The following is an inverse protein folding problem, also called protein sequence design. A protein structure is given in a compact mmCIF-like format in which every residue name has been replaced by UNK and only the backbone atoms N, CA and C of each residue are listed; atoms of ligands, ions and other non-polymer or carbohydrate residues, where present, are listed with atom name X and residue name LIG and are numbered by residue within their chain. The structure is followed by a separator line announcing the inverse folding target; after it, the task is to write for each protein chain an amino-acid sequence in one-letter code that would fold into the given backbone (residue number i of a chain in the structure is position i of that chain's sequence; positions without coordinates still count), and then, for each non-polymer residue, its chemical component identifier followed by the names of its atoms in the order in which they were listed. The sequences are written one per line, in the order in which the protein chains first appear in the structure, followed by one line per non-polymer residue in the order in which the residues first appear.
data_IF_037823741778
#
_entry.id   IF_037823741778
#
_cell.length_a   1.000
_cell.length_b   1.000
_cell.length_c   1.000
_cell.angle_alpha   90.00
_cell.angle_beta   90.00
_cell.angle_gamma   90.00
#
_symmetry.space_group_name_H-M   'P 1'
#
loop_
_entity.id
_entity.type
_entity.pdbx_description
1 polymer ?
#
# COMPACT_ATOMS: atom_id res chain seq x y z
N UNK A 1 -37.61 -3.05 0.38
CA UNK A 1 -37.40 -4.12 1.36
C UNK A 1 -35.98 -4.31 1.65
N UNK A 2 -34.38 -4.85 0.95
CA UNK A 2 -33.52 -4.49 1.22
C UNK A 2 -32.43 -3.75 1.84
N UNK A 3 -33.42 -1.82 1.47
CA UNK A 3 -33.06 -0.60 1.90
C UNK A 3 -33.49 -0.32 3.44
N UNK A 4 -34.57 -0.99 4.05
CA UNK A 4 -35.63 -1.11 5.07
C UNK A 4 -35.04 -2.16 6.19
N UNK A 5 -34.42 -3.24 5.47
CA UNK A 5 -33.94 -4.06 5.96
C UNK A 5 -32.45 -3.35 6.90
N UNK A 6 -31.79 -3.32 6.05
CA UNK A 6 -29.91 -2.71 5.92
C UNK A 6 -30.25 -1.13 7.40
N UNK A 7 -31.46 -0.18 6.99
CA UNK A 7 -31.66 0.48 7.99
C UNK A 7 -31.77 0.23 9.33
N UNK A 8 -32.52 -0.80 9.38
CA UNK A 8 -32.89 -1.88 10.87
C UNK A 8 -31.57 -1.86 11.38
N UNK A 9 -30.63 -2.84 10.44
CA UNK A 9 -29.32 -3.18 11.06
C UNK A 9 -28.57 -2.13 11.72
N UNK A 10 -28.20 -0.93 10.86
CA UNK A 10 -27.35 -0.03 11.25
C UNK A 10 -27.85 0.89 12.44
N UNK A 11 -29.15 1.09 12.62
CA UNK A 11 -29.86 1.34 13.84
C UNK A 11 -29.39 0.76 15.25
N UNK A 12 -29.06 -0.72 14.42
CA UNK A 12 -28.97 -1.65 15.58
C UNK A 12 -27.89 -1.47 16.23
N UNK A 13 -26.58 -1.62 15.20
CA UNK A 13 -25.16 -1.45 15.25
C UNK A 13 -25.15 -0.33 16.02
N UNK A 14 -25.72 1.22 15.79
CA UNK A 14 -25.25 1.96 16.36
C UNK A 14 -25.77 2.45 17.76
N UNK A 15 -27.20 1.67 18.47
CA UNK A 15 -27.12 1.40 19.40
C UNK A 15 -26.15 0.56 20.58
N UNK A 16 -25.72 -0.35 19.72
CA UNK A 16 -25.02 -1.03 20.42
C UNK A 16 -23.41 -0.45 20.32
N UNK A 17 -23.23 0.48 20.08
CA UNK A 17 -22.37 1.19 20.05
C UNK A 17 -22.69 2.93 19.57
N UNK A 18 -23.05 3.49 20.76
CA UNK A 18 -23.30 4.96 21.02
C UNK A 18 -22.14 6.10 20.98
N UNK A 19 -20.95 5.19 20.63
CA UNK A 19 -19.63 6.41 20.27
C UNK A 19 -19.56 6.29 19.35
N UNK A 20 -20.22 5.27 18.59
CA UNK A 20 -19.79 5.48 16.72
C UNK A 20 -19.94 6.85 16.12
N UNK A 21 -19.04 6.81 15.25
CA UNK A 21 -19.18 8.48 14.48
C UNK A 21 -19.67 8.32 13.19
N UNK A 22 -18.89 7.16 12.66
CA UNK A 22 -18.91 6.38 11.25
C UNK A 22 -19.71 4.98 11.07
N UNK A 23 -20.54 5.01 10.42
CA UNK A 23 -20.90 3.28 9.85
C UNK A 23 -20.78 2.86 8.35
N UNK A 24 -19.96 2.33 7.96
CA UNK A 24 -19.58 2.02 6.77
C UNK A 24 -20.84 0.86 6.00
N UNK A 25 -21.38 1.76 5.22
CA UNK A 25 -22.61 0.45 4.32
C UNK A 25 -21.45 0.56 3.06
N UNK A 26 -20.82 -0.38 2.48
CA UNK A 26 -20.42 -0.17 1.42
C UNK A 26 -20.86 -1.51 0.34
N UNK A 27 -20.37 -1.50 -1.23
CA UNK A 27 -20.25 -3.06 -1.53
C UNK A 27 -19.19 -3.87 -1.11
N UNK A 28 -19.54 -5.27 -1.81
CA UNK A 28 -18.50 -6.30 -1.06
C UNK A 28 -17.44 -6.42 -2.39
N UNK A 29 -16.29 -6.65 -1.61
CA UNK A 29 -14.86 -7.02 -2.21
C UNK A 29 -14.72 -7.53 -3.37
N UNK A 30 -15.42 -7.51 -4.90
CA UNK A 30 -15.67 -8.06 -5.95
C UNK A 30 -16.41 -7.36 -7.17
N UNK A 31 -16.34 -7.79 -8.22
CA UNK A 31 -16.90 -7.11 -9.63
C UNK A 31 -18.13 -8.24 -9.40
N UNK A 32 -19.20 -7.23 -9.94
CA UNK A 32 -20.98 -7.75 -9.44
C UNK A 32 -21.76 -6.76 -8.78
N UNK A 33 -22.14 -6.05 -9.65
CA UNK A 33 -22.80 -4.67 -9.47
C UNK A 33 -24.57 -5.12 -9.69
N UNK A 34 -25.32 -4.70 -9.19
CA UNK A 34 -27.07 -5.12 -8.82
C UNK A 34 -26.99 -5.29 -10.29
N UNK A 35 -27.80 -6.09 -10.95
CA UNK A 35 -28.14 -6.10 -12.53
C UNK A 35 -29.33 -6.45 -12.91
N UNK A 36 -30.43 -5.85 -11.84
CA UNK A 36 -32.32 -5.82 -11.48
C UNK A 36 -32.27 -4.27 -12.44
N UNK A 37 -33.23 -4.59 -13.13
CA UNK A 37 -33.30 -3.54 -13.56
C UNK A 37 -33.93 -2.45 -13.44
N UNK A 38 -34.35 -1.87 -12.42
CA UNK A 38 -34.18 -0.43 -11.48
C UNK A 38 -32.78 -0.47 -11.46
N UNK A 39 -31.74 -1.02 -10.81
CA UNK A 39 -30.18 -0.48 -10.47
C UNK A 39 -29.74 -0.06 -11.82
N UNK A 40 -30.03 -1.05 -13.05
CA UNK A 40 -29.17 -0.65 -14.47
C UNK A 40 -29.70 0.54 -14.79
N UNK A 41 -31.28 0.83 -14.71
CA UNK A 41 -31.68 2.06 -15.01
C UNK A 41 -31.20 2.91 -14.79
N UNK A 42 -30.74 3.01 -13.35
CA UNK A 42 -30.12 4.41 -12.47
C UNK A 42 -28.77 4.58 -12.66
N UNK A 43 -28.18 3.04 -12.87
CA UNK A 43 -26.60 3.03 -13.50
C UNK A 43 -26.57 3.56 -14.72
N UNK A 44 -27.20 3.38 -15.76
CA UNK A 44 -27.78 3.84 -17.56
C UNK A 44 -27.36 5.25 -17.28
N UNK A 45 -28.52 5.70 -16.23
CA UNK A 45 -28.79 7.50 -16.11
C UNK A 45 -27.62 7.88 -15.65
N UNK A 46 -27.17 7.48 -14.75
CA UNK A 46 -25.77 8.11 -14.04
C UNK A 46 -24.60 8.13 -14.90
N UNK A 47 -24.45 7.23 -15.75
CA UNK A 47 -23.39 6.43 -16.41
C UNK A 47 -22.10 6.31 -15.42
N UNK A 48 -22.58 5.33 -14.47
CA UNK A 48 -21.66 4.56 -13.51
C UNK A 48 -22.69 4.14 -12.20
N UNK A 49 -22.20 2.94 -11.94
CA UNK A 49 -22.73 1.76 -10.90
C UNK A 49 -22.63 2.50 -9.75
N UNK A 50 -21.49 3.78 -9.31
CA UNK A 50 -22.03 4.27 -8.27
C UNK A 50 -23.35 5.56 -8.16
N UNK A 51 -24.04 5.22 -8.85
CA UNK A 51 -25.37 5.78 -9.17
C UNK A 51 -26.13 5.36 -8.37
N UNK A 52 -26.57 3.70 -8.26
CA UNK A 52 -27.26 2.46 -7.52
C UNK A 52 -26.74 2.62 -6.08
N UNK A 53 -25.32 2.37 -5.93
CA UNK A 53 -25.23 2.47 -4.66
C UNK A 53 -25.13 4.05 -4.00
N UNK A 54 -24.95 5.09 -4.59
CA UNK A 54 -24.93 5.86 -3.95
C UNK A 54 -26.52 6.84 -3.49
N UNK A 55 -27.56 5.85 -4.42
CA UNK A 55 -28.81 5.85 -4.42
C UNK A 55 -29.28 5.34 -3.23
N UNK A 56 -28.57 4.28 -3.01
CA UNK A 56 -28.87 3.20 -1.72
C UNK A 56 -28.30 3.68 -0.37
N UNK A 57 -26.67 4.19 -0.44
CA UNK A 57 -26.20 4.80 0.90
C UNK A 57 -27.41 6.10 0.92
N UNK A 58 -27.45 6.96 0.31
CA UNK A 58 -28.20 8.27 0.45
C UNK A 58 -29.46 8.24 1.47
N UNK A 59 -29.92 6.59 1.43
CA UNK A 59 -31.38 6.39 1.63
C UNK A 59 -31.36 6.27 2.90
N UNK A 60 -30.31 5.31 2.97
CA UNK A 60 -30.01 4.66 4.50
C UNK A 60 -29.44 6.35 5.48
N UNK A 61 -28.43 7.25 5.11
CA UNK A 61 -27.85 8.03 5.45
C UNK A 61 -29.50 8.69 5.71
N UNK A 62 -30.14 9.13 5.03
CA UNK A 62 -31.74 9.70 4.89
C UNK A 62 -32.22 9.64 6.72
N UNK A 63 -32.19 7.72 6.51
CA UNK A 63 -33.64 7.22 8.04
C UNK A 63 -32.51 7.25 8.77
N UNK A 64 -31.44 7.38 8.90
CA UNK A 64 -30.54 7.30 10.27
C UNK A 64 -30.69 8.70 11.07
N UNK A 65 -30.27 10.04 10.03
CA UNK A 65 -29.99 11.39 10.62
C UNK A 65 -30.40 11.68 11.88
N UNK A 66 -31.94 11.58 11.69
CA UNK A 66 -33.00 11.86 12.92
C UNK A 66 -32.66 11.10 13.96
N UNK A 67 -31.92 10.03 14.41
CA UNK A 67 -31.89 9.82 15.75
C UNK A 67 -30.51 9.30 15.50
N UNK A 68 -29.64 9.54 14.72
CA UNK A 68 -28.39 9.43 14.93
C UNK A 68 -27.64 10.47 14.10
N UNK A 69 -27.80 12.23 14.44
CA UNK A 69 -27.50 13.16 14.15
C UNK A 69 -25.91 13.75 13.50
N UNK A 70 -24.93 12.79 14.32
CA UNK A 70 -23.66 13.21 14.39
C UNK A 70 -23.13 11.91 13.61
N UNK A 71 -23.31 10.81 13.58
CA UNK A 71 -22.96 9.84 12.94
C UNK A 71 -22.99 9.83 11.04
N UNK A 72 -22.07 9.69 10.64
CA UNK A 72 -21.58 9.81 9.09
C UNK A 72 -21.82 8.32 8.70
N UNK A 73 -22.22 8.09 7.61
CA UNK A 73 -22.67 6.69 6.97
C UNK A 73 -21.33 6.69 5.91
N UNK A 74 -20.30 6.20 5.88
CA UNK A 74 -19.30 5.78 5.16
C UNK A 74 -18.96 4.69 3.71
N UNK A 75 -18.83 4.96 2.81
CA UNK A 75 -18.99 4.20 1.28
C UNK A 75 -18.29 4.41 0.33
N UNK A 76 -17.81 3.95 -0.53
CA UNK A 76 -16.60 3.63 -1.18
C UNK A 76 -16.87 3.52 -2.60
N UNK A 77 -15.95 4.62 -3.22
CA UNK A 77 -15.95 4.29 -4.73
C UNK A 77 -14.69 3.97 -5.10
N UNK A 78 -15.12 2.68 -5.39
CA UNK A 78 -14.21 1.72 -5.43
C UNK A 78 -14.46 0.58 -6.61
N UNK A 79 -13.41 -0.29 -7.45
CA UNK A 79 -13.81 -0.79 -8.19
C UNK A 79 -14.31 -0.12 -9.38
N UNK A 80 -15.66 -0.99 -9.71
CA UNK A 80 -16.94 -0.35 -10.52
C UNK A 80 -17.71 0.47 -10.35
N UNK A 81 -17.24 1.16 -8.88
CA UNK A 81 -18.43 2.39 -8.22
C UNK A 81 -17.11 3.48 -8.03
N UNK A 82 -15.76 2.96 -8.72
CA UNK A 82 -15.04 3.98 -8.50
C UNK A 82 -15.26 5.58 -9.49
N UNK A 83 -15.93 5.61 -10.97
CA UNK A 83 -16.39 6.32 -11.35
C UNK A 83 -17.61 7.45 -10.85
N UNK A 84 -17.59 8.73 -10.59
CA UNK A 84 -18.77 9.42 -9.78
C UNK A 84 -20.00 9.09 -11.08
N UNK A 85 -21.41 9.78 -10.70
CA UNK A 85 -22.23 9.35 -10.91
C UNK A 85 -22.58 11.10 -11.52
N UNK A 86 -23.47 11.28 -12.73
CA UNK A 86 -23.40 12.36 -12.66
C UNK A 86 -24.22 13.17 -12.01
N UNK A 87 -25.51 13.25 -11.76
CA UNK A 87 -26.02 13.90 -11.02
C UNK A 87 -26.68 13.76 -9.49
N UNK A 88 -26.60 12.14 -9.24
CA UNK A 88 -26.90 11.76 -7.64
C UNK A 88 -25.33 12.41 -6.93
N UNK A 89 -26.00 13.18 -5.71
CA UNK A 89 -24.73 13.84 -5.08
C UNK A 89 -25.01 12.89 -3.94
N UNK A 90 -23.67 12.64 -2.94
CA UNK A 90 -23.73 12.32 -2.02
C UNK A 90 -24.67 13.42 -0.59
N UNK A 91 -25.73 12.85 0.28
CA UNK A 91 -26.38 13.56 1.53
C UNK A 91 -24.71 14.46 2.83
N UNK A 92 -25.15 15.49 3.61
CA UNK A 92 -24.30 16.16 3.99
C UNK A 92 -23.34 15.01 4.85
N UNK A 93 -24.37 13.68 5.41
CA UNK A 93 -23.85 13.03 6.39
C UNK A 93 -23.34 11.36 5.73
N UNK A 94 -22.84 11.64 3.81
CA UNK A 94 -22.31 10.64 3.28
C UNK A 94 -21.01 10.82 3.32
N UNK A 95 -20.08 9.93 3.63
CA UNK A 95 -18.86 10.13 3.29
C UNK A 95 -18.42 9.10 1.94
N UNK A 96 -17.71 9.45 1.12
CA UNK A 96 -17.54 8.76 -0.07
C UNK A 96 -15.76 8.77 0.11
N UNK A 97 -15.45 7.41 0.33
CA UNK A 97 -14.02 6.82 0.27
C UNK A 97 -13.52 6.87 -1.03
N UNK A 98 -12.99 7.41 -2.38
CA UNK A 98 -12.42 6.79 -3.02
C UNK A 98 -11.09 5.96 -2.95
N UNK A 99 -11.16 4.75 -3.68
CA UNK A 99 -9.57 3.78 -3.44
C UNK A 99 -9.15 3.83 -4.74
N UNK A 100 -7.39 3.92 -4.41
CA UNK A 100 -6.57 4.41 -5.53
C UNK A 100 -5.92 2.79 -6.33
N UNK A 101 -6.77 2.10 -5.83
CA UNK A 101 -5.91 0.17 -5.87
C UNK A 101 -6.10 -0.19 -7.47
N UNK A 102 -5.94 0.58 -8.49
CA UNK A 102 -5.54 0.43 -9.65
C UNK A 102 -4.85 1.93 -10.09
N UNK A 103 -3.83 2.14 -9.58
CA UNK A 103 -3.43 3.03 -9.66
C UNK A 103 -1.50 2.31 -9.58
N UNK A 104 -0.86 3.55 -10.90
CA UNK A 104 0.88 2.93 -11.10
C UNK A 104 1.00 3.89 -9.82
N UNK A 105 1.70 3.29 -9.04
CA UNK A 105 2.08 3.33 -7.30
C UNK A 105 4.00 4.28 -7.80
N UNK A 106 4.34 3.65 -8.83
CA UNK A 106 5.68 4.25 -9.10
C UNK A 106 5.87 5.93 -9.51
N UNK A 107 4.18 6.07 -9.96
CA UNK A 107 4.40 7.90 -10.17
C UNK A 107 3.46 8.39 -9.48
N UNK A 108 3.88 9.65 -9.11
CA UNK A 108 2.69 10.68 -8.57
C UNK A 108 0.90 10.16 -8.70
N UNK A 109 -0.05 10.36 -7.94
CA UNK A 109 -1.36 9.74 -8.98
C UNK A 109 -2.16 11.16 -9.77
N UNK A 110 -1.53 12.21 -10.10
CA UNK A 110 -1.72 13.25 -11.25
C UNK A 110 -1.08 12.82 -12.01
N UNK A 111 0.18 11.80 -12.60
CA UNK A 111 0.73 11.45 -13.60
C UNK A 111 -0.26 10.91 -14.85
N UNK A 112 0.16 11.05 -16.03
CA UNK A 112 -0.50 11.09 -16.90
C UNK A 112 -0.94 9.29 -17.32
N UNK A 113 -0.15 8.72 -16.57
CA UNK A 113 -0.48 6.88 -15.94
C UNK A 113 -1.62 6.72 -15.39
N UNK A 114 -2.66 7.77 -14.40
CA UNK A 114 -3.38 7.82 -13.63
C UNK A 114 -4.23 8.67 -13.76
N UNK A 115 -4.58 9.13 -14.78
CA UNK A 115 -5.50 9.74 -15.61
C UNK A 115 -6.78 9.89 -15.14
N UNK A 116 -7.25 8.31 -15.23
CA UNK A 116 -8.37 7.80 -15.03
C UNK A 116 -8.80 7.83 -13.46
N UNK A 117 -7.79 7.81 -12.33
CA UNK A 117 -7.56 8.22 -10.98
C UNK A 117 -7.90 9.65 -10.79
N UNK A 118 -7.03 10.34 -11.12
CA UNK A 118 -7.18 11.36 -11.35
C UNK A 118 -9.00 12.62 -11.39
N UNK A 119 -9.43 12.14 -13.02
CA UNK A 119 -10.66 12.44 -13.59
C UNK A 119 -11.84 11.89 -12.36
N UNK A 120 -11.73 10.77 -11.95
CA UNK A 120 -12.78 10.31 -11.00
C UNK A 120 -12.41 11.07 -9.42
N UNK A 121 -11.21 11.38 -8.84
CA UNK A 121 -10.75 12.65 -8.10
C UNK A 121 -11.36 13.51 -8.03
N UNK A 122 -11.30 14.19 -9.40
CA UNK A 122 -11.51 15.82 -9.41
C UNK A 122 -13.57 15.82 -9.65
N UNK A 123 -13.68 14.77 -10.33
CA UNK A 123 -15.29 14.15 -10.39
C UNK A 123 -15.84 14.10 -8.30
N UNK A 124 -15.42 13.41 -7.71
CA UNK A 124 -16.11 12.98 -6.64
C UNK A 124 -15.36 14.26 -6.12
N UNK A 125 -14.64 15.06 -6.54
CA UNK A 125 -14.38 16.75 -5.22
C UNK A 125 -15.34 17.88 -5.75
N UNK A 126 -16.41 18.08 -6.68
CA UNK A 126 -17.29 18.71 -7.23
C UNK A 126 -18.50 18.46 -6.62
N UNK A 127 -18.97 17.17 -6.19
CA UNK A 127 -19.81 16.51 -5.57
C UNK A 127 -20.10 16.22 -4.09
N UNK A 128 -19.00 15.82 -3.83
CA UNK A 128 -18.67 15.24 -2.10
C UNK A 128 -18.50 15.99 -1.20
N UNK A 129 -19.00 16.45 -0.03
CA UNK A 129 -18.57 17.22 0.45
C UNK A 129 -18.07 17.06 1.91
N UNK A 130 -17.57 15.38 1.85
CA UNK A 130 -16.76 14.81 2.74
C UNK A 130 -15.92 13.87 1.76
N UNK A 131 -15.72 13.77 1.35
CA UNK A 131 -14.73 12.86 0.44
C UNK A 131 -13.14 12.37 1.63
N UNK A 132 -13.22 11.24 1.53
CA UNK A 132 -11.80 10.34 1.67
C UNK A 132 -11.06 9.72 0.68
N UNK A 133 -10.08 9.20 0.91
CA UNK A 133 -9.24 8.42 0.61
C UNK A 133 -9.11 7.08 1.02
N UNK A 134 -9.01 5.96 0.58
CA UNK A 134 -8.58 5.14 0.95
C UNK A 134 -7.08 4.61 -0.41
N UNK A 135 -5.81 4.72 -0.15
CA UNK A 135 -4.55 5.09 -0.65
C UNK A 135 -3.64 3.57 -0.28
N UNK A 136 -2.81 2.83 -1.19
CA UNK A 136 -2.33 1.78 -1.15
C UNK A 136 -0.73 2.25 -0.95
N UNK A 137 0.32 1.35 -0.43
CA UNK A 137 1.46 1.84 -0.03
C UNK A 137 2.56 0.44 -0.32
N UNK A 138 1.72 -0.48 -0.38
CA UNK A 138 3.25 -1.62 -0.12
C UNK A 138 2.24 -2.83 -1.41
N UNK A 139 3.10 -3.80 -1.98
CA UNK A 139 2.26 -4.97 -3.06
C UNK A 139 1.80 -6.31 -1.91
N UNK A 140 0.86 -6.55 -2.26
CA UNK A 140 0.08 -6.96 -1.32
C UNK A 140 0.12 -8.53 -1.74
N UNK A 141 0.53 -8.68 -2.75
CA UNK A 141 1.18 -10.04 -3.56
C UNK A 141 2.47 -10.53 -2.82
N UNK A 142 3.14 -9.94 -2.43
CA UNK A 142 4.64 -9.77 -1.84
C UNK A 142 5.19 -8.63 -1.12
N UNK A 143 4.87 -8.53 0.23
CA UNK A 143 5.21 -7.68 1.35
C UNK A 143 6.60 -7.39 1.02
N UNK A 144 7.50 -8.40 1.04
CA UNK A 144 8.61 -8.06 0.86
C UNK A 144 9.15 -7.34 -0.14
N UNK A 145 8.50 -7.30 -1.11
CA UNK A 145 9.07 -7.16 -2.61
C UNK A 145 9.57 -5.87 -2.97
N UNK A 146 10.70 -5.48 -2.76
CA UNK A 146 11.02 -4.10 -3.08
C UNK A 146 9.96 -3.04 -3.86
N UNK A 147 9.74 -2.37 -3.66
CA UNK A 147 8.50 -1.42 -3.95
C UNK A 147 8.17 0.19 -3.64
N UNK A 148 8.96 0.33 -4.97
CA UNK A 148 10.12 2.37 -5.13
C UNK A 148 8.92 3.15 -4.96
N UNK A 149 8.01 3.50 -4.58
CA UNK A 149 6.78 4.36 -4.45
C UNK A 149 6.80 5.47 -3.20
N UNK A 150 8.14 5.28 -2.51
CA UNK A 150 8.66 6.23 -1.50
C UNK A 150 9.01 8.01 -1.80
N UNK A 151 9.00 8.27 -2.96
CA UNK A 151 9.23 9.61 -3.92
C UNK A 151 7.63 9.97 -4.19
N UNK A 152 6.62 9.23 -4.07
CA UNK A 152 5.25 9.79 -4.47
C UNK A 152 4.26 9.99 -3.28
N UNK A 153 4.95 9.80 -2.13
CA UNK A 153 3.94 10.03 -0.95
C UNK A 153 3.61 11.18 -0.58
N UNK A 154 4.41 12.16 -0.52
CA UNK A 154 4.14 13.79 -0.36
C UNK A 154 3.32 14.64 -1.46
N UNK A 155 3.44 14.07 -3.00
CA UNK A 155 2.99 14.92 -4.05
C UNK A 155 1.24 14.44 -4.06
N UNK A 156 0.96 13.07 -3.59
CA UNK A 156 -0.20 12.23 -3.24
C UNK A 156 -0.76 12.96 -2.43
N UNK A 157 -0.54 13.16 -0.88
CA UNK A 157 -0.65 13.81 -0.11
C UNK A 157 -1.04 15.57 -0.36
N UNK A 158 -0.37 15.81 -1.05
CA UNK A 158 -0.77 17.59 -1.44
C UNK A 158 -1.75 17.67 -2.25
N UNK A 159 -1.62 16.63 -3.27
CA UNK A 159 -3.10 15.83 -4.53
C UNK A 159 -4.38 16.36 -3.88
N UNK A 160 -4.51 15.41 -2.63
CA UNK A 160 -5.44 14.93 -1.90
C UNK A 160 -5.83 16.17 -1.18
N UNK A 161 -5.01 17.15 -0.36
CA UNK A 161 -5.36 18.52 -0.04
C UNK A 161 -5.76 19.37 -1.19
N UNK A 162 -5.05 19.24 -1.91
CA UNK A 162 -5.88 20.33 -3.57
C UNK A 162 -7.47 20.12 -3.68
N UNK A 163 -7.73 18.95 -3.51
CA UNK A 163 -8.67 18.50 -3.86
C UNK A 163 -9.79 18.45 -2.55
N UNK A 164 -9.78 18.81 -1.22
CA UNK A 164 -10.55 19.28 -0.09
C UNK A 164 -10.74 17.70 0.29
N UNK A 165 -10.09 16.69 0.16
CA UNK A 165 -9.84 15.27 0.80
C UNK A 165 -10.18 15.55 2.16
N UNK A 166 -10.79 15.09 3.34
CA UNK A 166 -10.76 14.98 4.57
C UNK A 166 -10.33 14.12 5.59
N UNK A 167 -10.06 12.84 4.73
CA UNK A 167 -9.60 11.70 5.30
C UNK A 167 -8.92 11.01 4.43
N UNK A 168 -8.06 10.71 4.88
CA UNK A 168 -7.00 9.40 4.26
C UNK A 168 -6.64 7.99 5.00
N UNK A 169 -6.96 7.02 4.71
CA UNK A 169 -6.46 5.99 4.74
C UNK A 169 -5.30 5.25 3.69
N UNK A 170 -4.08 4.96 4.88
CA UNK A 170 -3.01 4.20 3.88
C UNK A 170 -2.81 3.39 4.27
N UNK A 171 -3.17 1.81 3.02
CA UNK A 171 -2.74 0.84 3.27
C UNK A 171 -1.40 0.47 3.50
N UNK A 172 -0.95 -0.15 4.43
CA UNK A 172 0.15 -0.97 4.49
C UNK A 172 0.23 -2.36 4.33
N UNK A 173 1.23 -2.93 4.89
CA UNK A 173 1.24 -3.99 5.20
C UNK A 173 0.82 -5.09 6.36
N UNK A 174 -0.73 -4.76 6.68
CA UNK A 174 -1.32 -4.85 8.02
C UNK A 174 -1.59 -6.11 8.64
N UNK A 175 -1.32 -7.39 7.83
CA UNK A 175 -1.66 -8.61 8.91
C UNK A 175 -0.06 -8.45 9.43
N UNK A 176 1.14 -8.07 9.83
CA UNK A 176 1.82 -8.19 10.31
C UNK A 176 3.10 -7.78 10.74
N UNK A 177 4.40 -7.69 10.92
CA UNK A 177 5.46 -7.05 10.91
C UNK A 177 6.16 -7.47 9.86
N UNK A 178 6.96 -6.62 9.00
CA UNK A 178 8.01 -6.75 7.83
C UNK A 178 7.35 -6.58 6.27
N UNK A 179 6.78 -5.48 6.25
CA UNK A 179 6.69 -4.74 5.01
C UNK A 179 8.22 -3.85 4.32
N UNK A 180 8.16 -3.94 3.15
CA UNK A 180 9.43 -3.83 2.61
C UNK A 180 9.57 -1.51 2.58
N UNK A 181 10.35 -1.64 3.82
CA UNK A 181 10.65 0.08 4.63
C UNK A 181 9.17 0.12 5.13
N UNK A 182 8.41 -0.22 5.30
CA UNK A 182 6.78 -0.09 6.05
C UNK A 182 6.92 1.07 7.07
N UNK A 183 7.91 0.89 8.05
CA UNK A 183 8.42 2.11 9.14
C UNK A 183 8.94 3.02 8.09
N UNK A 184 9.65 3.16 7.27
CA UNK A 184 9.95 4.58 6.89
C UNK A 184 8.38 5.11 6.42
N UNK A 185 7.87 4.27 5.56
CA UNK A 185 6.28 5.17 4.90
C UNK A 185 5.50 5.39 6.10
N UNK A 186 5.50 4.79 7.04
CA UNK A 186 4.57 5.07 7.99
C UNK A 186 4.90 6.15 8.65
N UNK A 187 6.60 6.63 8.93
CA UNK A 187 6.68 8.04 9.58
C UNK A 187 6.86 8.99 8.75
N UNK A 188 6.88 8.94 7.53
CA UNK A 188 7.22 9.76 6.39
C UNK A 188 5.31 10.39 6.04
N UNK A 189 4.63 9.05 5.91
CA UNK A 189 3.19 9.75 5.91
C UNK A 189 2.74 10.34 7.06
N UNK A 190 2.93 9.92 8.27
CA UNK A 190 2.16 10.47 9.46
C UNK A 190 2.96 12.53 9.55
N UNK A 191 3.99 12.39 9.46
CA UNK A 191 4.80 13.61 9.16
C UNK A 191 3.88 14.37 8.46
N UNK A 192 3.38 13.77 6.47
CA UNK A 192 3.28 14.52 5.83
C UNK A 192 1.46 14.85 6.05
N UNK A 193 0.82 13.91 6.60
CA UNK A 193 -0.69 13.63 7.12
C UNK A 193 -0.95 15.11 7.80
N UNK A 194 0.19 14.89 8.77
CA UNK A 194 -0.22 16.24 10.02
C UNK A 194 0.45 17.56 9.04
N UNK A 195 1.71 17.98 8.24
CA UNK A 195 2.05 19.09 7.71
C UNK A 195 2.05 18.59 6.27
N UNK A 196 1.25 18.45 5.09
CA UNK A 196 1.44 18.50 3.59
C UNK A 196 2.33 19.10 2.59
N UNK A 197 2.73 20.55 3.45
CA UNK A 197 4.04 21.50 3.30
C UNK A 197 5.20 21.28 3.69
N UNK A 198 5.45 20.12 4.54
CA UNK A 198 7.05 19.50 4.72
C UNK A 198 7.32 18.85 3.28
N UNK A 199 8.72 18.92 2.95
CA UNK A 199 9.50 18.46 2.23
C UNK A 199 10.09 16.71 2.02
N UNK A 200 8.80 16.41 1.64
CA UNK A 200 9.19 14.53 1.69
C UNK A 200 10.93 14.02 1.50
N UNK A 201 11.37 14.55 0.79
CA UNK A 201 13.07 14.00 0.63
C UNK A 201 13.78 14.40 1.74
N UNK A 202 13.72 15.63 2.31
CA UNK A 202 13.67 16.07 3.45
C UNK A 202 13.57 14.67 4.81
N UNK A 203 12.24 15.02 4.71
CA UNK A 203 11.70 13.25 5.69
C UNK A 203 12.46 11.89 5.61
N UNK A 204 12.52 11.90 4.41
CA UNK A 204 13.27 10.09 4.25
C UNK A 204 14.60 10.35 4.11
N UNK A 205 15.38 11.84 4.35
CA UNK A 205 16.48 11.34 5.43
C UNK A 205 16.92 11.92 6.27
N UNK A 206 15.73 12.71 7.33
CA UNK A 206 15.45 12.54 8.75
C UNK A 206 15.27 11.13 9.21
N UNK A 207 14.64 10.35 8.66
CA UNK A 207 14.35 9.31 8.86
C UNK A 207 15.22 8.22 9.06
N UNK A 208 15.97 8.24 8.02
CA UNK A 208 17.13 7.50 7.38
C UNK A 208 18.29 7.43 8.76
N UNK A 209 18.24 8.84 8.94
CA UNK A 209 19.63 9.53 10.24
C UNK A 209 19.58 9.28 11.32
N UNK A 210 17.82 9.14 11.60
CA UNK A 210 17.46 8.53 12.98
C UNK A 210 17.36 7.08 13.12
N UNK A 211 16.88 6.40 12.02
CA UNK A 211 16.30 4.90 12.45
C UNK A 211 17.86 4.03 11.92
N UNK A 212 19.02 4.60 10.63
CA UNK A 212 19.69 3.82 10.66
C UNK A 212 20.83 4.24 10.98
N UNK A 213 21.22 5.54 11.51
CA UNK A 213 22.26 6.63 11.81
C UNK A 213 23.85 5.96 10.89
N UNK A 214 24.81 5.64 10.74
CA UNK A 214 25.59 5.66 10.19
C UNK A 214 25.41 4.67 8.63
N UNK A 215 24.31 3.68 8.85
CA UNK A 215 23.89 3.24 7.35
C UNK A 215 22.78 4.06 6.33
N UNK A 216 22.76 5.30 7.19
CA UNK A 216 21.58 5.61 6.11
C UNK A 216 22.08 6.43 5.19
N UNK A 217 23.72 6.52 4.52
CA UNK A 217 23.72 7.13 3.30
C UNK A 217 23.86 5.66 2.30
N UNK A 218 24.12 4.76 2.19
CA UNK A 218 24.22 3.65 1.15
C UNK A 218 22.50 3.57 1.15
N UNK A 219 21.95 3.49 2.08
CA UNK A 219 20.35 3.22 2.51
C UNK A 219 19.79 4.18 1.36
N UNK A 220 20.00 5.62 1.47
CA UNK A 220 19.55 6.58 0.55
C UNK A 220 19.69 6.33 -0.69
N UNK A 221 21.18 5.68 -1.44
CA UNK A 221 21.62 5.56 -2.36
C UNK A 221 20.20 4.02 -3.31
N UNK A 222 20.47 3.70 -1.75
CA UNK A 222 19.34 1.92 -2.20
C UNK A 222 18.30 2.49 -2.76
N UNK A 223 17.41 3.82 -2.18
CA UNK A 223 16.43 4.32 -2.54
C UNK A 223 16.15 4.84 -3.83
N UNK A 224 17.36 5.59 -4.41
CA UNK A 224 17.67 6.36 -5.75
C UNK A 224 17.63 4.87 -6.49
N UNK A 225 18.75 4.23 -6.46
CA UNK A 225 18.84 2.89 -7.12
C UNK A 225 17.64 2.60 -7.94
N UNK A 226 16.99 1.91 -6.50
CA UNK A 226 15.39 1.44 -6.89
C UNK A 226 14.18 2.22 -7.35
N UNK A 227 14.12 3.01 -7.19
CA UNK A 227 13.26 4.19 -7.88
C UNK A 227 13.72 4.13 -9.52
N UNK A 228 15.46 5.26 -9.90
CA UNK A 228 15.88 5.11 -11.22
C UNK A 228 15.26 3.53 -12.08
N UNK A 229 15.84 2.66 -11.53
CA UNK A 229 15.49 1.47 -11.80
C UNK A 229 13.74 1.06 -12.50
N UNK A 230 13.55 1.54 -11.52
CA UNK A 230 11.84 1.29 -12.04
C UNK A 230 10.73 2.03 -12.88
N UNK A 231 11.87 3.09 -13.60
CA UNK A 231 11.39 3.84 -14.37
C UNK A 231 10.53 3.25 -15.58
N UNK A 232 9.85 4.22 -15.30
CA UNK A 232 8.75 3.81 -16.65
C UNK A 232 7.76 2.24 -16.52
N UNK A 233 7.92 1.70 -14.98
CA UNK A 233 7.15 0.48 -14.84
C UNK A 233 6.07 0.81 -14.05
N UNK A 234 4.72 0.10 -14.59
CA UNK A 234 3.66 0.57 -13.97
C UNK A 234 3.86 -0.50 -12.47
N UNK A 235 3.88 0.26 -11.31
CA UNK A 235 3.80 -0.37 -10.04
C UNK A 235 2.84 -0.32 -9.39
N UNK A 236 1.70 -1.19 -9.88
CA UNK A 236 0.56 -1.74 -8.84
C UNK A 236 0.53 -2.40 -7.42
N UNK A 237 -0.34 -2.17 -6.80
CA UNK A 237 -0.66 -2.81 -5.30
C UNK A 237 -0.64 -4.40 -5.28
N UNK A 238 -0.51 -4.88 -6.53
CA UNK A 238 -0.73 -6.66 -6.58
C UNK A 238 0.19 -6.93 -7.70
N UNK A 239 1.67 -6.35 -8.00
CA UNK A 239 2.37 -6.34 -8.79
C UNK A 239 3.28 -8.00 -8.72
N UNK A 240 2.88 -7.99 -10.20
CA UNK A 240 3.59 -9.64 -10.12
C UNK A 240 5.31 -9.73 -10.14
N UNK A 241 5.95 -10.17 -9.35
CA UNK A 241 7.57 -10.23 -9.10
C UNK A 241 8.22 -9.96 -10.20
N UNK A 242 8.14 -9.59 -11.26
CA UNK A 242 8.77 -8.65 -12.76
C UNK A 242 8.70 -6.84 -12.81
N UNK A 243 10.36 -6.86 -12.99
CA UNK A 243 10.48 -5.62 -13.06
C UNK A 243 11.57 -4.82 -13.61
N UNK A 244 11.83 -4.08 -14.20
CA UNK A 244 13.47 -3.57 -14.24
C UNK A 244 14.05 -3.39 -13.11
N UNK A 245 13.57 -3.04 -12.20
CA UNK A 245 14.39 -2.67 -10.64
C UNK A 245 14.53 -4.26 -10.58
N UNK A 246 14.37 -5.75 -9.95
CA UNK A 246 14.07 -6.63 -10.26
C UNK A 246 15.15 -7.38 -11.18
N UNK A 247 15.54 -6.86 -11.88
CA UNK A 247 17.03 -7.69 -12.46
C UNK A 247 18.04 -7.76 -12.06
N UNK A 248 18.66 -8.87 -12.74
CA UNK A 248 20.51 -8.84 -11.74
C UNK A 248 21.22 -7.44 -11.85
N UNK A 249 21.24 -6.52 -13.18
CA UNK A 249 21.66 -5.23 -12.47
C UNK A 249 21.35 -4.10 -11.27
N UNK A 250 20.23 -4.04 -11.30
CA UNK A 250 20.05 -3.20 -9.71
C UNK A 250 19.77 -4.37 -8.56
N UNK A 251 19.61 -5.64 -8.61
CA UNK A 251 19.86 -6.30 -7.63
C UNK A 251 20.71 -6.10 -6.86
N UNK A 252 22.20 -6.74 -7.24
CA UNK A 252 23.41 -6.88 -7.17
C UNK A 252 23.77 -5.80 -6.91
N UNK A 253 23.32 -4.55 -7.41
CA UNK A 253 23.93 -3.15 -6.81
C UNK A 253 23.18 -3.09 -5.46
N UNK A 254 21.96 -3.10 -5.10
CA UNK A 254 21.37 -3.33 -3.97
C UNK A 254 21.98 -4.17 -2.94
N UNK A 255 21.97 -5.27 -3.26
CA UNK A 255 22.25 -6.25 -2.49
C UNK A 255 23.74 -5.86 -1.58
N UNK A 256 24.86 -4.93 -2.85
CA UNK A 256 26.16 -4.39 -2.32
C UNK A 256 26.39 -3.13 -1.25
N UNK A 257 24.83 -2.50 -1.85
CA UNK A 257 24.44 -1.44 -1.33
C UNK A 257 23.60 -1.85 0.61
N UNK A 258 23.29 -2.58 0.46
CA UNK A 258 22.98 -3.19 2.01
C UNK A 258 24.08 -3.93 2.74
N UNK A 259 24.87 -4.93 2.00
CA UNK A 259 25.96 -4.97 2.77
C UNK A 259 27.04 -3.84 3.36
N UNK A 260 27.55 -2.73 2.58
CA UNK A 260 27.40 -1.82 2.97
C UNK A 260 27.02 -0.98 3.95
N UNK A 261 25.65 -0.81 4.23
CA UNK A 261 25.16 -0.27 5.19
C UNK A 261 24.89 -1.36 6.19
N UNK A 262 25.29 -2.32 6.21
CA UNK A 262 25.59 -3.62 7.58
C UNK A 262 27.04 -3.14 7.71
N UNK A 263 28.07 -2.90 7.04
CA UNK A 263 29.23 -2.69 7.65
C UNK A 263 29.19 -1.54 7.99
N UNK A 264 29.05 -0.88 7.83
CA UNK A 264 29.13 0.50 8.39
C UNK A 264 28.29 0.37 10.44
N UNK A 265 27.33 -0.15 10.43
CA UNK A 265 26.99 -0.48 12.16
C UNK A 265 27.33 -1.56 12.34
N UNK A 266 28.44 -2.11 12.03
CA UNK A 266 28.77 -3.78 12.53
C UNK A 266 28.84 -3.71 13.60
N UNK A 267 29.57 -2.50 14.79
CA UNK A 267 29.89 -2.77 15.72
C UNK A 267 28.77 -2.19 16.68
N UNK A 268 27.04 -1.85 16.09
CA UNK A 268 26.17 -1.60 16.89
C UNK A 268 25.03 -2.18 16.88
N UNK A 269 24.75 -3.21 18.19
CA UNK A 269 24.11 -4.19 17.63
C UNK A 269 22.44 -3.96 17.16
N UNK A 270 22.07 -3.14 17.69
CA UNK A 270 20.44 -2.97 18.00
C UNK A 270 20.92 -2.01 16.29
N UNK A 271 21.36 -0.91 15.70
CA UNK A 271 21.13 -0.66 14.26
C UNK A 271 21.27 -1.65 13.45
N UNK A 272 22.32 -2.86 13.48
CA UNK A 272 22.65 -3.77 12.87
C UNK A 272 21.09 -4.65 12.92
N UNK A 273 20.52 -4.92 14.02
CA UNK A 273 19.20 -5.73 13.92
C UNK A 273 18.29 -4.90 12.76
N UNK A 274 18.21 -3.94 12.31
CA UNK A 274 17.44 -2.75 12.08
C UNK A 274 17.73 -2.90 10.50
N UNK A 275 18.82 -2.49 10.49
CA UNK A 275 19.49 -2.87 8.94
C UNK A 275 19.91 -4.47 8.17
N UNK A 276 19.57 -4.99 8.93
CA UNK A 276 19.19 -6.44 8.56
C UNK A 276 18.13 -6.96 8.18
N UNK A 277 16.99 -6.62 8.96
CA UNK A 277 15.33 -6.65 9.12
C UNK A 277 15.23 -5.80 7.71
N UNK A 278 15.94 -5.03 7.46
CA UNK A 278 15.49 -4.13 6.17
C UNK A 278 16.02 -4.53 4.59
N UNK A 279 17.21 -5.14 4.81
CA UNK A 279 17.71 -5.69 3.82
C UNK A 279 16.69 -7.20 3.25
N UNK A 280 16.04 -7.49 4.21
CA UNK A 280 15.70 -8.81 4.08
C UNK A 280 15.00 -9.09 2.37
N UNK A 281 13.92 -7.65 1.80
CA UNK A 281 13.34 -7.17 0.59
C UNK A 281 14.05 -7.85 0.19
N UNK A 282 15.70 -7.15 -0.44
CA UNK A 282 16.57 -7.52 -1.18
C UNK A 282 16.41 -9.39 -1.33
N UNK A 283 17.16 -10.19 -0.12
CA UNK A 283 17.70 -11.20 0.02
C UNK A 283 16.18 -12.27 -0.68
N UNK A 284 15.29 -11.31 0.40
CA UNK A 284 13.46 -12.12 -0.93
C UNK A 284 13.95 -12.12 -2.32
N UNK A 285 14.12 -10.67 -3.16
CA UNK A 285 13.84 -11.11 -4.75
C UNK A 285 14.82 -11.74 -5.16
N UNK A 286 16.20 -11.98 -4.28
CA UNK A 286 17.22 -12.61 -5.36
C UNK A 286 16.77 -14.10 -4.68
N UNK A 287 16.41 -14.78 -3.60
CA UNK A 287 16.28 -15.66 -3.24
C UNK A 287 15.18 -16.74 -4.73
N UNK A 288 13.91 -15.75 -4.97
CA UNK A 288 13.27 -15.86 -5.88
C UNK A 288 13.69 -16.42 -7.01
N UNK A 289 14.42 -15.76 -7.57
CA UNK A 289 14.92 -15.59 -8.84
C UNK A 289 16.52 -16.33 -9.03
N UNK A 290 16.89 -16.77 -7.83
CA UNK A 290 18.58 -17.25 -7.57
C UNK A 290 18.87 -17.59 -9.12
N UNK A 291 18.59 -18.73 -9.47
CA UNK A 291 19.35 -19.12 -11.00
C UNK A 291 19.48 -18.37 -11.96
N UNK A 292 17.82 -17.41 -12.15
CA UNK A 292 17.90 -16.91 -13.06
C UNK A 292 18.82 -15.95 -12.94
N UNK A 293 18.86 -15.00 -11.56
CA UNK A 293 19.73 -13.78 -11.30
C UNK A 293 21.08 -14.60 -11.81
N UNK A 294 22.09 -15.62 -11.30
CA UNK A 294 23.19 -16.11 -11.39
C UNK A 294 23.57 -16.46 -13.00
N UNK A 295 22.49 -16.65 -13.70
CA UNK A 295 22.68 -16.76 -14.85
C UNK A 295 22.80 -15.60 -15.85
N UNK A 296 21.81 -14.26 -15.36
CA UNK A 296 22.01 -13.18 -16.10
C UNK A 296 23.20 -12.58 -15.17
N UNK A 297 23.75 -12.87 -14.38
CA UNK A 297 24.91 -12.47 -13.42
C UNK A 297 26.23 -12.90 -14.80
N UNK A 298 26.53 -13.96 -15.05
CA UNK A 298 27.43 -14.69 -15.82
C UNK A 298 27.20 -13.85 -17.29
N UNK A 299 26.16 -13.49 -17.38
CA UNK A 299 26.19 -13.16 -18.91
C UNK A 299 26.49 -11.52 -19.50
N UNK A 300 25.75 -10.98 -18.32
CA UNK A 300 26.58 -9.94 -18.14
C UNK A 300 27.58 -9.47 -17.76
N UNK A 301 28.78 -10.45 -17.07
CA UNK A 301 29.77 -10.24 -16.56
C UNK A 301 29.96 -8.93 -15.35
N UNK A 302 28.53 -9.71 -14.32
CA UNK A 302 28.48 -8.98 -13.37
C UNK A 302 29.11 -9.68 -12.54
N UNK A 303 29.54 -9.24 -11.03
CA UNK A 303 30.10 -10.31 -9.69
C UNK A 303 28.71 -10.44 -8.94
N UNK A 304 28.83 -12.17 -9.11
CA UNK A 304 27.82 -12.55 -7.68
C UNK A 304 28.09 -12.17 -6.36
N UNK A 305 27.06 -11.01 -5.73
CA UNK A 305 27.41 -10.46 -4.33
C UNK A 305 27.30 -11.34 -3.27
N UNK A 306 27.10 -12.61 -3.47
CA UNK A 306 26.01 -13.38 -2.28
C UNK A 306 27.69 -14.98 -2.48
N UNK A 307 27.55 -15.65 -1.00
CA UNK A 307 27.93 -16.71 -1.57
C UNK A 307 26.90 -18.11 -2.56
N UNK A 308 27.78 -18.97 -3.16
CA UNK A 308 27.33 -19.83 -4.27
C UNK A 308 26.21 -20.87 -3.44
N UNK A 309 26.33 -21.19 -2.23
CA UNK A 309 25.13 -21.65 -1.79
C UNK A 309 23.71 -20.71 -1.33
N UNK A 310 22.81 -21.32 -1.98
CA UNK A 310 21.55 -20.82 -1.80
C UNK A 310 21.24 -20.97 -0.61
N UNK A 311 20.96 -22.32 -0.04
CA UNK A 311 20.93 -23.03 1.26
C UNK A 311 21.24 -22.24 2.30
N UNK A 312 21.96 -21.56 2.54
CA UNK A 312 23.41 -20.78 3.22
C UNK A 312 22.48 -19.17 3.25
N UNK A 313 22.18 -18.21 1.95
CA UNK A 313 21.90 -17.27 2.11
C UNK A 313 20.37 -17.42 2.39
N UNK A 314 19.55 -18.44 2.73
CA UNK A 314 18.35 -18.86 3.38
C UNK A 314 18.07 -18.86 4.68
N UNK A 315 19.62 -19.58 5.09
CA UNK A 315 19.21 -19.96 6.49
C UNK A 315 19.75 -18.92 7.20
N UNK A 316 20.56 -17.82 6.66
CA UNK A 316 20.34 -15.97 7.00
C UNK A 316 18.99 -15.66 6.89
N UNK A 317 18.86 -15.55 5.84
CA UNK A 317 17.45 -15.12 5.69
C UNK A 317 16.15 -15.03 6.49
N UNK A 318 16.20 -16.60 6.94
CA UNK A 318 15.48 -17.59 7.93
C UNK A 318 15.60 -16.77 9.46
N UNK A 319 16.98 -16.72 9.81
CA UNK A 319 17.52 -16.82 11.03
C UNK A 319 17.22 -14.83 11.84
N UNK A 320 16.99 -13.90 10.22
CA UNK A 320 16.44 -12.30 10.55
C UNK A 320 14.92 -12.61 10.60
N UNK A 321 14.17 -13.13 9.89
CA UNK A 321 13.12 -13.28 9.62
C UNK A 321 12.37 -13.41 11.04
N UNK A 322 13.05 -14.34 11.74
CA UNK A 322 12.31 -14.89 13.21
C UNK A 322 12.36 -14.11 13.86
N UNK A 323 12.73 -12.63 13.54
CA UNK A 323 13.21 -11.85 14.61
C UNK A 323 13.90 -12.16 16.20
N UNK A 324 12.83 -11.05 17.04
CA UNK A 324 14.66 -10.96 18.09
C UNK A 324 13.47 -11.61 19.05
N UNK A 325 13.60 -12.61 19.81
CA UNK A 325 13.16 -13.42 21.16
C UNK A 325 12.69 -12.06 21.98
N UNK A 326 11.33 -12.05 22.14
CA UNK A 326 10.47 -11.44 23.35
C UNK A 326 9.96 -10.29 22.49
N UNK A 327 10.35 -9.84 20.96
CA UNK A 327 10.17 -8.69 20.24
C UNK A 327 9.64 -9.06 19.40
N UNK A 328 7.61 -8.84 19.28
CA UNK A 328 7.02 -9.60 18.15
C UNK A 328 7.05 -8.71 17.04
N UNK A 329 7.50 -7.39 16.89
CA UNK A 329 6.99 -6.41 16.23
C UNK A 329 8.55 -6.80 15.15
N UNK A 330 9.56 -8.04 15.88
CA UNK A 330 10.77 -8.10 14.56
C UNK A 330 10.42 -8.85 13.64
N UNK A 331 9.49 -9.86 13.94
CA UNK A 331 9.33 -11.42 13.47
C UNK A 331 8.34 -10.76 11.93
N UNK A 332 9.08 -11.55 10.65
CA UNK A 332 8.51 -11.00 9.37
C UNK A 332 7.60 -11.89 9.01
N UNK A 333 6.14 -11.89 9.17
CA UNK A 333 4.89 -12.41 8.94
C UNK A 333 3.84 -11.93 8.61
N UNK A 334 2.84 -12.42 7.88
CA UNK A 334 3.24 -12.97 6.56
C UNK A 334 3.99 -12.46 5.35
N UNK A 335 3.94 -13.29 4.34
CA UNK A 335 5.03 -12.90 3.40
C UNK A 335 4.39 -12.24 2.17
N UNK A 336 2.76 -12.35 2.36
CA UNK A 336 2.04 -11.73 1.23
C UNK A 336 0.49 -11.72 1.73
N UNK A 337 -0.50 -10.98 1.55
CA UNK A 337 -2.04 -11.22 2.00
C UNK A 337 -2.57 -12.69 1.73
N UNK A 338 -2.33 -13.63 1.11
CA UNK A 338 -2.43 -14.62 1.18
C UNK A 338 -2.03 -15.69 2.36
N UNK A 339 -1.42 -14.97 3.19
CA UNK A 339 -0.73 -15.52 4.13
C UNK A 339 0.53 -17.00 3.83
N UNK A 340 1.18 -16.33 2.83
CA UNK A 340 2.40 -17.09 2.76
C UNK A 340 3.53 -17.27 4.38
N UNK A 341 4.18 -18.07 4.58
CA UNK A 341 4.83 -17.98 5.75
C UNK A 341 6.60 -18.04 5.33
N UNK A 342 7.16 -17.76 6.37
CA UNK A 342 8.64 -17.87 6.17
C UNK A 342 9.34 -19.34 5.90
N UNK A 343 8.73 -20.07 6.83
CA UNK A 343 9.23 -21.65 6.50
C UNK A 343 8.64 -22.16 5.07
N UNK A 344 7.38 -22.07 5.14
CA UNK A 344 6.74 -22.46 3.69
C UNK A 344 7.67 -21.70 2.44
N UNK A 345 7.90 -20.35 2.01
CA UNK A 345 9.35 -19.80 1.16
C UNK A 345 10.12 -20.57 1.46
N UNK A 346 11.12 -20.63 2.15
CA UNK A 346 12.51 -21.50 2.37
C UNK A 346 12.14 -22.82 2.49
N UNK A 347 11.22 -23.78 2.18
CA UNK A 347 10.49 -24.99 2.16
C UNK A 347 10.97 -25.37 0.16
N UNK A 348 10.63 -24.73 -0.26
CA UNK A 348 11.01 -24.77 -1.75
C UNK A 348 12.57 -24.66 -2.20
N UNK A 349 13.53 -24.36 -1.40
CA UNK A 349 15.36 -24.12 -0.94
C UNK A 349 15.71 -25.44 -0.13
N UNK A 350 15.06 -25.92 0.54
CA UNK A 350 15.75 -27.10 1.68
C UNK A 350 16.15 -28.14 0.71
N UNK A 351 16.24 -28.77 -0.67
CA UNK A 351 16.89 -29.44 -1.65
C UNK A 351 17.94 -29.08 -2.24
N UNK A 352 18.20 -27.92 -2.38
CA UNK A 352 18.95 -27.14 -3.01
C UNK A 352 20.64 -27.62 -2.30
N UNK A 353 21.36 -27.99 -3.60
CA UNK A 353 22.94 -28.94 -2.85
C UNK A 353 23.37 -27.74 -2.37
#
# INVERSE_FOLDING_TARGET
ELRDFVVGRVKEWLREDPDAGIISVTQNDWYGQCQCEHCKAIDDAEGSPAGSMLAFVNYIAEKIEPEFPRVAVDTFAYQYTRKPPKTIKPRPNVIVRLCSIECNFREPLDHPSNAAFLADLEGWSKICQRLYIWDYTTDFSNYLLPHPNWFTLGANVRLFQKFGVRGVFEQGAYQGFGGELGELRAWVLAQLLWNPQQHDRALIQEFLQGYYGPAAKPIARYLELMHESSRGFYLGCFTKPKGPHREAKPLVAAEQLWQAAERAVADQPELLARVRLSHLPVRFAILREWEKLRADCREQNLDWPLPDSRKAVADEFAAVAKGVPGKPWTVVHPLRESGLTVEKFLADFAQDP
#
